data_IF_345794240994
#
_entry.id   IF_345794240994
#
_cell.length_a   1.000
_cell.length_b   1.000
_cell.length_c   1.000
_cell.angle_alpha   90.00
_cell.angle_beta   90.00
_cell.angle_gamma   90.00
#
_symmetry.space_group_name_H-M   'P 1'
#
loop_
_entity.id
_entity.type
_entity.pdbx_description
1 polymer ?
#
# COMPACT_ATOMS: atom_id res chain seq x y z
N UNK A 1 -15.03 11.52 -21.98
CA UNK A 1 -13.47 11.66 -21.47
C UNK A 1 -13.10 9.66 -21.89
N UNK A 2 -12.45 9.69 -22.88
CA UNK A 2 -11.98 8.61 -23.02
C UNK A 2 -10.56 8.81 -22.60
N UNK A 3 -10.52 8.09 -21.56
CA UNK A 3 -9.58 7.63 -20.65
C UNK A 3 -8.37 7.33 -21.45
N UNK A 4 -6.96 7.73 -21.46
CA UNK A 4 -5.79 6.95 -22.09
C UNK A 4 -5.28 6.23 -21.23
N UNK A 5 -5.35 4.98 -21.06
CA UNK A 5 -5.38 3.64 -20.21
C UNK A 5 -3.75 3.74 -20.13
N UNK A 6 -2.82 4.05 -21.23
CA UNK A 6 -1.18 4.05 -21.65
C UNK A 6 -0.75 5.36 -20.21
N UNK A 7 -1.28 6.46 -20.53
CA UNK A 7 -0.68 7.47 -19.68
C UNK A 7 -0.82 7.47 -18.21
N UNK A 8 -1.97 6.69 -17.60
CA UNK A 8 -1.99 6.08 -16.49
C UNK A 8 -0.94 5.11 -16.04
N UNK A 9 -0.86 3.82 -16.59
CA UNK A 9 0.22 3.27 -16.46
C UNK A 9 1.81 3.73 -16.44
N UNK A 10 1.66 4.80 -17.64
CA UNK A 10 2.97 5.64 -17.29
C UNK A 10 3.54 6.33 -16.51
N UNK A 11 2.30 6.97 -16.02
CA UNK A 11 2.17 7.65 -14.70
C UNK A 11 2.42 7.14 -13.10
N UNK A 12 1.98 5.54 -12.97
CA UNK A 12 2.30 4.90 -11.88
C UNK A 12 3.68 3.98 -12.06
N UNK A 13 4.17 3.85 -13.23
CA UNK A 13 5.67 3.22 -13.46
C UNK A 13 6.65 4.17 -13.33
N UNK A 14 6.23 5.78 -13.59
CA UNK A 14 7.37 6.64 -12.94
C UNK A 14 8.31 6.72 -12.00
N UNK A 15 7.22 5.91 -10.75
CA UNK A 15 8.52 5.61 -9.39
C UNK A 15 9.99 4.47 -9.59
N UNK A 16 8.80 3.48 -10.66
CA UNK A 16 9.81 2.84 -11.20
C UNK A 16 11.45 3.31 -11.84
N UNK A 17 11.11 3.66 -12.83
CA UNK A 17 11.84 4.71 -13.82
C UNK A 17 13.10 5.30 -12.74
N UNK A 18 12.36 6.20 -11.55
CA UNK A 18 13.21 6.60 -10.56
C UNK A 18 13.90 6.11 -10.13
N UNK A 19 13.72 4.29 -9.33
CA UNK A 19 14.91 3.57 -8.37
C UNK A 19 15.71 2.95 -10.06
N UNK A 20 14.93 2.76 -11.26
CA UNK A 20 16.46 2.53 -12.15
C UNK A 20 17.54 3.15 -11.89
N UNK A 21 16.85 4.62 -12.30
CA UNK A 21 17.77 5.89 -12.22
C UNK A 21 18.75 5.96 -11.11
N UNK A 22 18.20 5.43 -9.69
CA UNK A 22 19.23 5.73 -8.52
C UNK A 22 20.08 4.66 -8.66
N UNK A 23 19.43 3.49 -8.74
CA UNK A 23 20.34 2.21 -8.73
C UNK A 23 21.81 2.40 -10.16
N UNK A 24 21.43 3.36 -10.62
CA UNK A 24 22.15 2.84 -12.18
C UNK A 24 23.32 4.21 -11.39
N UNK A 25 23.30 5.41 -11.03
CA UNK A 25 23.77 6.43 -10.64
C UNK A 25 24.73 6.19 -8.85
N UNK A 26 24.19 5.45 -7.82
CA UNK A 26 24.77 5.10 -6.58
C UNK A 26 25.25 3.27 -6.38
N UNK A 27 26.03 3.36 -5.57
CA UNK A 27 26.61 2.11 -5.14
C UNK A 27 25.86 1.78 -3.89
N UNK A 28 25.40 2.40 -3.01
CA UNK A 28 24.32 2.37 -1.66
C UNK A 28 22.92 2.65 -2.47
N UNK A 29 22.32 1.40 -2.45
CA UNK A 29 21.03 2.22 -3.46
C UNK A 29 19.17 1.36 -2.23
N UNK A 30 19.98 0.11 -1.39
CA UNK A 30 18.88 -0.54 -1.05
C UNK A 30 18.34 0.27 -0.50
N UNK A 31 18.20 0.95 0.94
CA UNK A 31 17.99 1.28 1.98
C UNK A 31 17.19 2.56 1.48
N UNK A 32 17.63 3.99 0.34
CA UNK A 32 17.20 4.20 0.04
C UNK A 32 15.48 4.36 -0.61
N UNK A 33 15.98 2.92 -1.70
CA UNK A 33 14.68 2.45 -2.87
C UNK A 33 13.84 1.72 -1.53
N UNK A 34 14.28 1.19 -0.35
CA UNK A 34 13.44 0.79 0.35
C UNK A 34 12.43 1.52 0.74
N UNK A 35 12.77 2.40 1.62
CA UNK A 35 12.08 3.44 2.09
C UNK A 35 11.23 4.20 0.76
N UNK A 36 11.78 4.74 -0.31
CA UNK A 36 10.83 5.06 -1.55
C UNK A 36 9.59 4.19 -1.46
N UNK A 37 10.00 2.64 -1.78
CA UNK A 37 8.82 2.20 -2.47
C UNK A 37 8.33 1.81 -1.17
N UNK A 38 8.07 1.63 0.15
CA UNK A 38 7.01 1.64 0.95
C UNK A 38 6.57 3.19 0.74
N UNK A 39 7.22 4.34 0.85
CA UNK A 39 6.41 5.51 0.30
C UNK A 39 4.83 5.49 -0.32
N UNK A 40 5.75 5.11 -1.61
CA UNK A 40 4.91 4.98 -2.88
C UNK A 40 3.61 4.28 -2.23
N UNK A 41 3.80 2.61 -2.12
CA UNK A 41 2.85 1.75 -2.22
C UNK A 41 1.87 2.50 -1.34
N UNK A 42 2.36 3.08 0.52
CA UNK A 42 1.34 3.56 1.49
C UNK A 42 0.79 5.03 0.83
N UNK A 43 1.45 5.78 0.00
CA UNK A 43 0.43 7.00 -0.71
C UNK A 43 -0.47 6.51 -1.21
N UNK A 44 -0.09 5.57 -2.50
CA UNK A 44 -0.99 4.64 -3.47
C UNK A 44 -2.34 4.04 -2.71
N UNK A 45 -1.79 3.39 -1.54
CA UNK A 45 -3.02 2.85 -1.03
C UNK A 45 -4.25 4.33 -0.37
N UNK A 46 -3.45 5.20 0.41
CA UNK A 46 -4.22 5.96 0.44
C UNK A 46 -5.51 6.68 -0.52
N UNK A 47 -4.42 6.80 -1.58
CA UNK A 47 -5.18 7.11 -3.00
C UNK A 47 -6.55 6.28 -3.00
N UNK A 48 -6.35 4.83 -3.36
CA UNK A 48 -7.26 3.88 -3.46
C UNK A 48 -8.43 4.03 -2.36
N UNK A 49 -7.90 4.42 -1.46
CA UNK A 49 -8.97 4.17 -0.18
C UNK A 49 -10.28 5.44 -0.33
N UNK A 50 -9.28 6.14 -0.60
CA UNK A 50 -10.15 8.01 -0.97
C UNK A 50 -10.66 7.78 -2.07
N UNK A 51 -10.07 7.89 -3.06
CA UNK A 51 -11.10 7.88 -3.87
C UNK A 51 -12.34 6.43 -4.63
N UNK A 52 -11.79 5.22 -3.95
CA UNK A 52 -12.80 4.15 -3.49
C UNK A 52 -14.28 4.75 -2.89
N UNK A 53 -13.86 5.73 -1.68
CA UNK A 53 -15.16 6.61 -1.15
C UNK A 53 -15.94 7.16 -2.33
N UNK A 54 -15.11 7.94 -2.95
CA UNK A 54 -16.13 8.94 -3.72
C UNK A 54 -16.50 8.43 -5.05
N UNK A 55 -16.25 6.98 -5.21
CA UNK A 55 -16.77 6.68 -6.56
C UNK A 55 -17.78 5.18 -6.73
N UNK A 56 -17.52 5.11 -5.32
CA UNK A 56 -18.96 4.50 -4.78
C UNK A 56 -20.18 4.85 -5.70
N UNK A 57 -19.92 6.57 -5.58
CA UNK A 57 -21.15 6.94 -6.03
C UNK A 57 -21.34 7.52 -7.61
N UNK A 58 -20.16 6.90 -8.49
CA UNK A 58 -19.91 6.77 -9.83
C UNK A 58 -19.30 5.49 -10.49
N UNK A 59 -19.91 5.03 -11.25
CA UNK A 59 -19.62 3.18 -10.67
C UNK A 59 -18.85 3.25 -12.25
N UNK A 60 -18.40 4.33 -13.31
CA UNK A 60 -17.14 4.34 -14.64
C UNK A 60 -16.07 4.18 -13.89
N UNK A 61 -15.59 4.89 -12.45
CA UNK A 61 -14.12 4.71 -12.15
C UNK A 61 -13.99 4.04 -11.00
N UNK A 62 -14.27 2.59 -11.34
CA UNK A 62 -14.23 1.40 -10.84
C UNK A 62 -13.12 0.12 -11.35
N UNK A 63 -13.02 0.64 -12.31
CA UNK A 63 -11.10 -0.21 -13.16
C UNK A 63 -10.15 0.31 -13.14
N UNK A 64 -10.18 1.54 -12.39
CA UNK A 64 -9.31 3.25 -12.31
C UNK A 64 -9.04 2.20 -10.91
N UNK A 65 -9.43 2.22 -9.67
CA UNK A 65 -9.28 1.57 -8.78
C UNK A 65 -8.92 0.40 -8.26
N UNK A 66 -9.48 -0.27 -9.63
CA UNK A 66 -8.79 -1.68 -9.82
C UNK A 66 -6.87 -1.49 -10.03
N UNK A 67 -6.84 -1.12 -10.89
CA UNK A 67 -5.47 -0.53 -11.65
C UNK A 67 -4.76 -0.33 -10.21
N UNK A 68 -4.95 0.81 -9.78
CA UNK A 68 -4.32 1.21 -8.61
C UNK A 68 -4.09 0.51 -7.49
N UNK A 69 -5.23 -0.46 -7.52
CA UNK A 69 -5.29 -1.46 -6.16
C UNK A 69 -3.77 -2.60 -6.56
N UNK A 70 -3.79 -2.82 -7.58
CA UNK A 70 -3.06 -4.08 -8.37
C UNK A 70 -1.07 -3.04 -8.68
N UNK A 71 -1.56 -1.44 -8.40
CA UNK A 71 -0.06 -0.69 -7.93
C UNK A 71 0.44 -1.04 -6.77
N UNK A 72 -0.88 -0.40 -5.78
CA UNK A 72 -0.47 -1.02 -4.14
C UNK A 72 0.37 -2.32 -3.81
N UNK A 73 -0.04 -3.80 -4.60
CA UNK A 73 0.49 -4.14 -4.70
C UNK A 73 1.79 -4.59 -4.70
N UNK A 74 1.74 -4.05 -5.89
CA UNK A 74 3.01 -4.37 -6.74
C UNK A 74 4.19 -3.47 -6.29
N UNK A 75 4.02 -2.04 -5.83
CA UNK A 75 5.29 -1.53 -4.62
C UNK A 75 5.33 -2.21 -3.77
N UNK A 76 4.54 -2.45 -2.42
CA UNK A 76 4.51 -3.41 -1.87
C UNK A 76 5.25 -4.42 -1.77
N UNK A 77 4.74 -5.08 -2.82
CA UNK A 77 5.79 -6.88 -3.20
C UNK A 77 7.38 -5.92 -3.44
N UNK A 78 8.10 -5.02 -4.31
CA UNK A 78 9.03 -4.68 -4.29
C UNK A 78 9.87 -3.85 -3.12
N UNK A 79 8.99 -3.35 -2.28
CA UNK A 79 9.09 -2.92 -0.92
C UNK A 79 9.87 -4.40 -0.18
N UNK A 80 8.82 -5.34 -0.05
CA UNK A 80 9.15 -6.25 0.43
C UNK A 80 10.50 -7.14 0.00
N UNK A 81 10.96 -7.35 -1.29
CA UNK A 81 11.55 -7.77 -2.34
C UNK A 81 12.95 -7.01 -1.75
N UNK A 82 13.16 -6.12 -1.71
CA UNK A 82 14.74 -5.36 -0.87
C UNK A 82 14.71 -5.50 0.28
N UNK A 83 13.57 -5.52 1.28
CA UNK A 83 14.16 -6.21 2.59
C UNK A 83 14.23 -7.32 2.94
N UNK A 84 13.87 -8.33 1.80
CA UNK A 84 14.26 -9.83 1.81
C UNK A 84 15.89 -9.93 1.08
N UNK A 85 16.08 -9.02 0.03
CA UNK A 85 17.44 -8.98 -0.05
C UNK A 85 18.54 -8.62 0.92
N UNK A 86 18.58 -7.42 1.43
CA UNK A 86 19.19 -6.23 1.76
C UNK A 86 19.25 -6.69 3.30
N UNK A 87 18.05 -7.03 3.86
CA UNK A 87 18.28 -6.58 5.62
C UNK A 87 18.34 -8.32 6.38
N UNK A 88 18.24 -9.26 5.66
CA UNK A 88 18.03 -10.41 6.25
C UNK A 88 18.18 -11.72 5.47
N UNK A 89 18.58 -12.62 5.90
CA UNK A 89 18.69 -14.39 5.33
C UNK A 89 17.64 -14.35 5.39
N UNK A 90 17.31 -15.23 4.45
CA UNK A 90 15.94 -15.63 3.78
C UNK A 90 15.45 -16.93 4.79
N UNK A 91 16.40 -17.67 5.60
CA UNK A 91 15.81 -18.16 6.87
C UNK A 91 15.31 -18.02 7.73
N UNK A 92 15.43 -16.81 8.13
CA UNK A 92 15.75 -15.92 9.32
C UNK A 92 14.55 -15.29 9.89
N UNK A 93 13.83 -14.99 8.27
CA UNK A 93 12.84 -14.03 8.14
C UNK A 93 11.22 -14.27 8.52
N UNK A 94 10.75 -15.29 9.40
CA UNK A 94 9.88 -15.87 10.38
C UNK A 94 10.07 -15.05 11.67
N UNK A 95 11.59 -15.39 11.73
CA UNK A 95 11.92 -15.12 13.08
C UNK A 95 12.11 -13.72 13.51
N UNK A 96 12.56 -12.89 12.34
CA UNK A 96 12.66 -11.62 12.13
C UNK A 96 11.63 -10.40 12.35
N UNK A 97 10.39 -11.13 11.66
CA UNK A 97 9.24 -10.40 11.30
C UNK A 97 8.55 -10.81 13.02
N UNK A 98 8.82 -11.75 13.60
CA UNK A 98 7.93 -11.93 14.70
C UNK A 98 8.36 -11.41 15.98
N UNK A 99 9.58 -11.14 15.87
CA UNK A 99 10.33 -10.34 17.14
C UNK A 99 10.47 -9.56 17.13
N UNK A 100 9.93 -8.01 15.89
CA UNK A 100 9.48 -7.27 15.44
C UNK A 100 8.28 -6.66 15.27
N UNK A 101 7.73 -6.12 16.09
CA UNK A 101 6.11 -5.61 15.93
C UNK A 101 5.54 -5.15 14.98
N UNK A 102 6.46 -3.70 14.31
CA UNK A 102 6.27 -3.06 13.11
C UNK A 102 6.44 -3.85 11.73
N UNK A 103 7.82 -5.03 11.75
CA UNK A 103 7.80 -5.72 10.70
C UNK A 103 6.40 -6.59 10.83
N UNK A 104 5.67 -6.68 11.67
CA UNK A 104 4.67 -7.94 11.57
C UNK A 104 3.70 -7.42 11.64
N UNK A 105 3.06 -5.81 11.55
CA UNK A 105 2.40 -5.27 11.28
C UNK A 105 2.02 -4.92 9.87
N UNK A 106 3.41 -4.54 8.88
CA UNK A 106 3.60 -4.51 7.63
C UNK A 106 3.11 -5.67 6.74
N UNK A 107 3.76 -6.76 7.26
CA UNK A 107 3.70 -7.98 6.57
C UNK A 107 1.95 -8.28 6.96
N UNK A 108 1.90 -8.28 7.92
CA UNK A 108 0.17 -8.25 7.91
C UNK A 108 -0.95 -7.46 7.18
N UNK A 109 -0.58 -6.11 7.09
CA UNK A 109 -1.06 -5.51 6.00
C UNK A 109 -0.84 -6.14 4.42
N UNK A 110 0.54 -6.29 4.30
CA UNK A 110 0.83 -7.28 2.89
C UNK A 110 -0.05 -8.20 2.20
N UNK A 111 -0.51 -8.74 3.15
CA UNK A 111 -1.42 -10.35 3.29
C UNK A 111 -2.70 -9.58 2.76
N UNK A 112 -2.82 -8.96 3.76
CA UNK A 112 -4.48 -8.67 3.39
C UNK A 112 -4.60 -7.61 1.98
N UNK A 113 -3.90 -6.87 1.88
CA UNK A 113 -3.50 -6.16 0.31
C UNK A 113 -3.62 -7.15 -0.83
N UNK A 114 -2.77 -7.81 -0.52
CA UNK A 114 -2.67 -9.53 -1.39
C UNK A 114 -3.74 -10.18 -1.77
N UNK A 115 -4.51 -10.00 -0.19
CA UNK A 115 -5.72 -10.94 -0.37
C UNK A 115 -7.02 -10.20 -0.95
N UNK A 116 -7.23 -9.13 -0.91
CA UNK A 116 -7.77 -8.40 -1.90
C UNK A 116 -7.97 -8.25 -3.04
N UNK A 117 -6.68 -7.71 -3.81
CA UNK A 117 -6.21 -7.92 -4.85
C UNK A 117 -6.61 -9.05 -5.65
N UNK A 118 -6.60 -10.59 -5.06
CA UNK A 118 -6.25 -11.64 -5.62
C UNK A 118 -8.20 -11.73 -5.60
N UNK A 119 -8.82 -11.25 -4.32
CA UNK A 119 -10.41 -11.35 -4.46
C UNK A 119 -11.07 -10.50 -5.37
N UNK A 120 -10.18 -9.02 -6.27
CA UNK A 120 -10.57 -8.09 -6.68
C UNK A 120 -10.66 -9.15 -8.72
N UNK A 121 -9.54 -10.17 -8.47
CA UNK A 121 -9.32 -10.90 -9.60
C UNK A 121 -10.30 -11.75 -9.69
N UNK A 122 -10.74 -12.76 -8.95
CA UNK A 122 -11.61 -13.44 -9.08
C UNK A 122 -13.11 -13.13 -8.58
N UNK A 123 -13.16 -12.50 -7.83
CA UNK A 123 -15.16 -12.38 -8.03
C UNK A 123 -15.23 -11.00 -7.14
N UNK A 124 -15.89 -10.36 -8.10
CA UNK A 124 -16.23 -8.67 -7.53
C UNK A 124 -17.20 -9.19 -6.92
N UNK A 125 -18.25 -9.84 -6.59
CA UNK A 125 -19.36 -10.10 -5.33
C UNK A 125 -18.44 -10.30 -3.85
N UNK A 126 -17.90 -11.36 -4.27
CA UNK A 126 -16.93 -11.32 -2.48
C UNK A 126 -15.54 -10.38 -2.42
N UNK A 127 -15.20 -9.79 -3.38
CA UNK A 127 -14.74 -8.33 -3.31
C UNK A 127 -15.20 -7.39 -2.04
N UNK A 128 -16.28 -7.07 -2.69
CA UNK A 128 -17.27 -6.21 -2.45
C UNK A 128 -17.42 -6.40 -1.07
N UNK A 129 -17.91 -7.50 -0.54
CA UNK A 129 -17.97 -8.42 0.87
C UNK A 129 -17.23 -7.86 1.95
N UNK A 130 -15.24 -8.32 1.28
CA UNK A 130 -14.28 -8.07 2.03
C UNK A 130 -13.69 -6.54 1.33
N UNK A 131 -14.00 -6.19 1.00
CA UNK A 131 -13.10 -4.68 0.56
C UNK A 131 -13.37 -3.30 1.59
N UNK A 132 -13.85 -3.83 2.60
CA UNK A 132 -14.03 -3.10 3.83
C UNK A 132 -12.66 -3.54 4.92
N UNK A 133 -11.62 -3.94 4.51
CA UNK A 133 -10.65 -4.53 5.23
C UNK A 133 -9.46 -3.79 4.59
N UNK A 134 -9.67 -3.05 3.43
CA UNK A 134 -8.45 -2.41 3.30
C UNK A 134 -8.55 -0.69 3.88
N UNK A 135 -9.49 -0.60 4.88
CA UNK A 135 -9.30 0.02 5.93
C UNK A 135 -8.12 -0.32 6.95
N UNK A 136 -8.52 -1.65 7.02
CA UNK A 136 -7.63 -2.12 8.59
C UNK A 136 -6.52 -2.22 7.57
N UNK A 137 -6.47 -2.69 6.40
CA UNK A 137 -4.90 -2.93 5.93
C UNK A 137 -3.91 -1.43 5.96
N UNK A 138 -4.59 -0.44 5.91
CA UNK A 138 -4.59 1.01 5.60
C UNK A 138 -3.93 1.51 6.76
N UNK A 139 -4.25 1.38 8.18
CA UNK A 139 -4.26 1.71 9.45
C UNK A 139 -2.85 0.65 9.69
N UNK A 140 -2.94 -0.56 9.51
CA UNK A 140 -1.85 -1.54 9.81
C UNK A 140 -0.47 -1.03 9.37
N UNK A 141 -0.41 -0.36 8.09
CA UNK A 141 0.70 0.31 6.92
C UNK A 141 0.64 1.44 7.27
N UNK A 142 -0.12 2.62 7.75
CA UNK A 142 0.02 3.19 8.91
C UNK A 142 0.90 3.27 9.96
N UNK A 143 0.48 1.88 10.74
CA UNK A 143 1.39 1.76 11.91
C UNK A 143 2.54 1.34 11.63
N UNK A 144 2.73 0.40 10.78
CA UNK A 144 4.31 -0.12 10.10
C UNK A 144 4.92 1.00 10.22
N UNK A 145 4.69 1.83 9.16
CA UNK A 145 5.16 3.43 8.50
C UNK A 145 5.59 4.12 9.57
N UNK A 146 4.79 4.44 11.20
CA UNK A 146 5.08 5.43 11.85
C UNK A 146 6.38 4.80 12.70
N UNK A 147 6.06 3.36 13.50
CA UNK A 147 6.75 2.27 14.44
C UNK A 147 7.96 2.05 13.53
N UNK A 148 8.55 2.08 12.05
CA UNK A 148 9.43 1.50 11.13
C UNK A 148 10.50 2.44 11.50
N UNK A 149 10.50 4.19 12.24
CA UNK A 149 11.38 5.17 12.15
C UNK A 149 11.29 5.21 13.70
N UNK A 150 12.81 5.72 13.27
CA UNK A 150 13.27 5.87 14.52
C UNK A 150 13.54 7.03 15.19
N UNK A 151 12.82 8.29 14.66
CA UNK A 151 12.09 9.76 15.04
C UNK A 151 11.62 9.76 13.92
N UNK A 152 9.88 9.35 14.12
CA UNK A 152 9.28 9.22 13.23
C UNK A 152 8.86 11.25 12.39
N UNK A 153 8.59 11.09 10.98
CA UNK A 153 8.46 12.33 10.32
C UNK A 153 6.87 12.95 10.50
N UNK A 154 6.75 14.16 10.51
CA UNK A 154 5.88 14.45 10.31
C UNK A 154 5.10 14.34 8.98
N UNK A 155 5.16 13.51 7.70
CA UNK A 155 4.71 13.19 6.67
C UNK A 155 3.89 11.80 7.33
N UNK A 156 5.04 10.84 7.84
CA UNK A 156 4.61 9.66 8.51
C UNK A 156 3.01 9.61 9.93
N UNK A 157 2.99 11.10 10.48
CA UNK A 157 2.07 11.02 11.30
C UNK A 157 1.04 11.71 10.36
N UNK A 158 1.32 12.40 9.84
CA UNK A 158 0.41 12.48 8.13
C UNK A 158 -0.81 11.36 7.81
N UNK A 159 -0.12 10.58 7.15
CA UNK A 159 -0.44 9.30 7.05
C UNK A 159 -1.03 8.40 8.02
N UNK A 160 -0.45 7.83 9.19
CA UNK A 160 -1.06 7.73 10.12
C UNK A 160 -2.64 7.96 10.70
N UNK A 161 -2.66 9.65 10.65
CA UNK A 161 -4.00 10.21 10.94
C UNK A 161 -4.73 9.97 10.04
N UNK A 162 -4.56 10.16 8.56
CA UNK A 162 -5.21 9.85 7.65
C UNK A 162 -6.04 8.39 7.75
N UNK A 163 -5.27 7.99 8.08
CA UNK A 163 -5.59 5.93 7.87
C UNK A 163 -6.91 5.93 9.29
N UNK A 164 -6.07 6.60 10.27
CA UNK A 164 -7.66 7.02 11.41
C UNK A 164 -8.54 7.48 11.29
N UNK A 165 -8.28 8.68 10.55
CA UNK A 165 -9.66 9.41 9.88
C UNK A 165 -10.45 8.49 8.76
N UNK A 166 -9.76 7.96 7.79
CA UNK A 166 -10.87 7.35 6.99
C UNK A 166 -11.45 5.95 7.84
N UNK A 167 -10.94 5.24 8.70
CA UNK A 167 -11.16 3.89 9.69
C UNK A 167 -12.35 4.82 10.45
N UNK A 168 -12.61 5.71 11.17
CA UNK A 168 -13.22 6.80 12.07
C UNK A 168 -14.77 6.91 11.01
N UNK A 169 -14.29 6.96 10.11
CA UNK A 169 -15.23 7.76 9.03
C UNK A 169 -16.01 6.63 8.74
N UNK A 170 -15.38 4.98 7.93
CA UNK A 170 -16.11 3.87 7.78
C UNK A 170 -17.26 3.05 8.88
N UNK A 171 -16.36 3.52 10.03
CA UNK A 171 -17.33 3.15 11.30
C UNK A 171 -18.77 3.66 11.41
N UNK A 172 -18.75 5.42 11.81
CA UNK A 172 -19.62 5.85 11.58
C UNK A 172 -21.15 5.54 10.65
N UNK A 173 -19.96 5.65 9.69
CA UNK A 173 -21.13 4.98 8.49
C UNK A 173 -21.93 3.81 8.14
N UNK A 174 -20.94 2.90 8.87
CA UNK A 174 -21.79 1.36 9.07
C UNK A 174 -22.97 1.52 10.47
N UNK A 175 -22.70 2.11 11.04
CA UNK A 175 -24.25 2.51 12.54
C UNK A 175 -25.27 2.97 12.11
N UNK A 176 -25.22 3.74 10.68
CA UNK A 176 -26.52 4.34 10.09
C UNK A 176 -27.38 3.55 9.35
N UNK A 177 -26.96 2.27 8.79
CA UNK A 177 -27.43 1.49 8.00
C UNK A 177 -27.94 0.25 9.00
#
# INVERSE_FOLDING_TARGET
MKYNRALFHLVLLSPLAFVGYYIAHHSEFYKPILHFLGDVAVVLLVGVIILGMITKIKNKYQKFLAILGQYVLFYASLHLAIYLVSEIFWQDFFVEVSKRSYLLLGFIAFLLIAWLDFLSFFSKKIFHRYAGLSYVAGLLAGMHFLLGQKIPSWFSYAIFAIFLALICYKLTKKDKK
#
